data_IF_253409966034
#
_entry.id   IF_253409966034
#
_cell.length_a   1.000
_cell.length_b   1.000
_cell.length_c   1.000
_cell.angle_alpha   90.00
_cell.angle_beta   90.00
_cell.angle_gamma   90.00
#
_symmetry.space_group_name_H-M   'P 1'
#
loop_
_entity.id
_entity.type
_entity.pdbx_description
1 polymer ?
#
# COMPACT_ATOMS: atom_id res chain seq x y z
N UNK A 1 -31.04 40.94 -15.60
CA UNK A 1 -29.43 41.31 -15.54
C UNK A 1 -28.46 40.83 -14.37
N UNK A 2 -27.37 40.31 -15.00
CA UNK A 2 -26.89 39.02 -14.92
C UNK A 2 -26.02 39.26 -13.18
N UNK A 3 -26.59 38.18 -12.39
CA UNK A 3 -25.38 37.78 -11.69
C UNK A 3 -25.67 36.51 -10.73
N UNK A 4 -25.42 35.45 -11.80
CA UNK A 4 -24.90 34.21 -11.18
C UNK A 4 -24.01 34.25 -10.37
N UNK A 5 -23.40 34.64 -9.25
CA UNK A 5 -22.02 34.61 -8.18
C UNK A 5 -22.03 32.83 -8.41
N UNK A 6 -21.43 32.81 -8.82
CA UNK A 6 -20.75 31.33 -9.82
C UNK A 6 -20.22 31.25 -7.93
N UNK A 7 -20.44 30.36 -7.19
CA UNK A 7 -19.48 29.29 -6.82
C UNK A 7 -18.20 29.25 -6.61
N UNK A 8 -17.63 30.39 -5.39
CA UNK A 8 -16.01 30.38 -5.27
C UNK A 8 -15.81 29.08 -4.84
N UNK A 9 -15.05 28.78 -5.90
CA UNK A 9 -14.02 27.55 -6.34
C UNK A 9 -12.98 27.08 -5.07
N UNK A 10 -13.31 26.76 -3.68
CA UNK A 10 -12.60 26.69 -2.64
C UNK A 10 -11.28 26.31 -3.15
N UNK A 11 -10.27 26.93 -3.23
CA UNK A 11 -9.06 26.54 -3.55
C UNK A 11 -8.62 25.48 -2.17
N UNK A 12 -8.11 24.58 -2.59
CA UNK A 12 -8.47 23.49 -1.37
C UNK A 12 -6.58 24.23 -0.60
N UNK A 13 -7.61 24.38 0.76
CA UNK A 13 -6.44 25.12 1.75
C UNK A 13 -5.16 24.32 1.93
N UNK A 14 -3.25 25.32 2.14
CA UNK A 14 -2.30 24.20 1.98
C UNK A 14 -2.25 23.32 3.36
N UNK A 15 -3.32 23.16 4.14
CA UNK A 15 -3.47 22.47 5.09
C UNK A 15 -4.35 21.06 4.90
N UNK A 16 -5.28 21.17 3.97
CA UNK A 16 -5.93 20.31 3.43
C UNK A 16 -4.97 19.38 2.36
N UNK A 17 -4.42 19.88 1.64
CA UNK A 17 -3.43 19.60 0.69
C UNK A 17 -2.01 18.66 1.40
N UNK A 18 -1.49 18.97 2.43
CA UNK A 18 -0.06 18.48 3.70
C UNK A 18 -1.12 16.97 4.29
N UNK A 19 -2.24 17.41 4.76
CA UNK A 19 -3.54 16.27 5.31
C UNK A 19 -3.70 15.23 4.55
N UNK A 20 -3.77 15.52 3.04
CA UNK A 20 -3.81 14.68 1.52
C UNK A 20 -2.76 13.62 2.15
N UNK A 21 -1.18 14.72 1.79
CA UNK A 21 0.07 13.63 1.72
C UNK A 21 -0.05 13.15 3.16
N UNK A 22 0.37 13.67 4.09
CA UNK A 22 0.39 13.01 5.38
C UNK A 22 -0.62 11.82 5.07
N UNK A 23 -1.64 11.33 4.86
CA UNK A 23 -2.85 10.28 4.50
C UNK A 23 -2.11 9.26 3.86
N UNK A 24 -1.76 10.05 2.31
CA UNK A 24 -1.11 9.48 1.83
C UNK A 24 0.08 8.54 1.83
N UNK A 25 1.26 9.21 2.60
CA UNK A 25 2.27 8.69 3.09
C UNK A 25 2.04 7.16 3.96
N UNK A 26 0.82 7.72 5.01
CA UNK A 26 0.55 6.48 6.00
C UNK A 26 0.56 5.10 5.35
N UNK A 27 -0.38 5.39 4.11
CA UNK A 27 -1.09 4.46 3.33
C UNK A 27 0.17 3.70 2.88
N UNK A 28 1.06 4.48 2.31
CA UNK A 28 2.31 3.66 1.45
C UNK A 28 3.19 2.96 2.76
N UNK A 29 3.37 3.59 3.45
CA UNK A 29 4.43 2.87 4.88
C UNK A 29 3.48 1.64 5.50
N UNK A 30 2.75 1.82 5.45
CA UNK A 30 1.13 0.38 5.62
C UNK A 30 2.11 -0.70 4.76
N UNK A 31 1.65 -0.65 3.27
CA UNK A 31 1.81 -1.11 2.58
C UNK A 31 2.98 -2.11 2.05
N UNK A 32 3.90 -0.92 2.54
CA UNK A 32 5.36 -1.73 2.69
C UNK A 32 5.48 -2.40 3.48
N UNK A 33 5.50 -1.96 4.68
CA UNK A 33 5.30 -2.96 6.24
C UNK A 33 4.88 -4.19 5.92
N UNK A 34 3.44 -4.44 5.38
CA UNK A 34 3.20 -5.42 5.04
C UNK A 34 3.88 -6.58 4.34
N UNK A 35 4.46 -5.93 3.04
CA UNK A 35 5.33 -6.80 1.97
C UNK A 35 6.54 -7.49 3.02
N UNK A 36 7.14 -6.45 3.92
CA UNK A 36 8.72 -6.80 4.57
C UNK A 36 7.84 -7.86 5.96
N UNK A 37 6.61 -8.14 6.25
CA UNK A 37 6.34 -8.67 7.23
C UNK A 37 6.05 -9.90 6.50
N UNK A 38 5.76 -10.12 5.33
CA UNK A 38 5.60 -11.20 4.43
C UNK A 38 7.02 -12.07 3.79
N UNK A 39 7.82 -10.96 3.59
CA UNK A 39 9.41 -11.59 3.28
C UNK A 39 9.86 -11.78 4.68
N UNK A 40 9.74 -11.14 5.77
CA UNK A 40 10.11 -12.16 6.83
C UNK A 40 9.83 -13.31 7.06
N UNK A 41 8.40 -13.77 7.09
CA UNK A 41 7.96 -14.95 6.75
C UNK A 41 8.59 -15.88 6.03
N UNK A 42 8.54 -15.56 4.59
CA UNK A 42 9.78 -16.27 3.81
C UNK A 42 10.73 -16.55 4.33
N UNK A 43 11.49 -15.74 4.53
CA UNK A 43 12.81 -15.99 5.01
C UNK A 43 13.10 -16.86 6.19
N UNK A 44 12.39 -17.00 7.26
CA UNK A 44 12.03 -17.90 8.31
C UNK A 44 11.39 -19.34 7.52
N UNK A 45 10.61 -19.32 6.57
CA UNK A 45 10.53 -20.54 5.81
C UNK A 45 11.75 -21.35 4.88
N UNK A 46 12.26 -20.11 4.62
CA UNK A 46 13.47 -20.38 4.02
C UNK A 46 14.97 -21.03 4.98
N UNK A 47 14.95 -20.65 6.03
CA UNK A 47 15.64 -21.32 6.89
C UNK A 47 15.45 -22.40 7.22
N UNK A 48 13.91 -22.58 7.68
CA UNK A 48 13.96 -24.14 8.18
C UNK A 48 13.70 -25.17 7.14
N UNK A 49 14.01 -24.55 5.73
CA UNK A 49 13.95 -25.56 4.46
C UNK A 49 15.56 -26.05 4.85
N UNK A 50 16.55 -24.89 4.90
CA UNK A 50 17.95 -25.34 4.58
C UNK A 50 18.26 -25.83 5.67
N UNK A 51 17.73 -25.51 7.11
CA UNK A 51 18.03 -26.45 8.72
C UNK A 51 18.23 -28.05 8.14
N UNK A 52 17.52 -28.68 7.44
CA UNK A 52 17.56 -30.04 7.07
C UNK A 52 16.91 -30.41 8.13
N UNK A 53 15.85 -29.96 9.09
CA UNK A 53 14.91 -30.76 10.59
C UNK A 53 14.05 -31.07 9.62
N UNK A 54 13.72 -32.43 9.17
CA UNK A 54 12.81 -32.64 8.53
C UNK A 54 11.67 -33.79 9.43
N UNK A 55 11.57 -32.77 10.48
CA UNK A 55 10.37 -33.81 11.72
C UNK A 55 8.84 -33.76 11.23
N UNK A 56 8.00 -34.55 11.85
CA UNK A 56 6.83 -35.12 10.82
C UNK A 56 5.88 -33.55 10.85
N UNK A 57 5.78 -32.38 11.10
CA UNK A 57 5.19 -31.37 11.05
C UNK A 57 6.45 -30.64 10.27
N UNK A 58 7.48 -31.25 9.27
CA UNK A 58 8.08 -30.15 8.36
C UNK A 58 7.50 -29.45 7.29
N UNK A 59 6.91 -30.47 6.36
CA UNK A 59 5.99 -29.76 5.42
C UNK A 59 4.79 -28.74 5.88
N UNK A 60 3.87 -29.39 6.85
CA UNK A 60 3.30 -28.31 7.55
C UNK A 60 3.43 -27.15 7.93
N UNK A 61 5.16 -27.05 8.74
CA UNK A 61 5.48 -25.62 8.91
C UNK A 61 5.89 -24.95 7.91
N UNK A 62 6.49 -25.08 6.81
CA UNK A 62 7.62 -25.08 5.84
C UNK A 62 6.06 -23.76 4.98
N UNK A 63 5.22 -25.06 4.57
CA UNK A 63 4.02 -24.39 3.48
C UNK A 63 3.00 -23.18 4.77
N UNK A 64 2.53 -23.68 6.20
CA UNK A 64 2.30 -22.57 6.33
C UNK A 64 3.48 -20.98 6.53
N UNK A 65 4.53 -21.16 6.69
CA UNK A 65 5.20 -19.96 6.74
C UNK A 65 5.67 -19.32 5.02
N UNK A 66 5.45 -20.15 4.04
CA UNK A 66 5.29 -20.19 2.87
C UNK A 66 3.82 -19.08 2.27
N UNK A 67 2.67 -19.74 2.66
CA UNK A 67 1.40 -19.21 2.63
C UNK A 67 1.30 -17.91 3.24
N UNK A 68 1.76 -17.75 4.69
CA UNK A 68 2.02 -16.94 5.41
C UNK A 68 2.50 -15.64 4.59
N UNK A 69 3.62 -15.86 4.20
CA UNK A 69 4.31 -14.84 3.36
C UNK A 69 3.91 -14.35 2.07
N UNK A 70 3.35 -15.07 1.30
CA UNK A 70 2.68 -14.64 -0.19
C UNK A 70 1.61 -13.93 0.66
N UNK A 71 0.27 -14.49 1.67
CA UNK A 71 -0.75 -13.56 1.54
C UNK A 71 -0.27 -12.42 2.03
N UNK A 72 0.90 -12.13 2.77
CA UNK A 72 0.94 -10.84 3.28
C UNK A 72 1.92 -9.89 2.30
N UNK A 73 2.90 -10.47 1.25
CA UNK A 73 3.13 -9.56 0.21
C UNK A 73 1.89 -9.35 -0.76
N UNK A 74 1.21 -10.77 -1.16
CA UNK A 74 -0.21 -10.05 -2.24
C UNK A 74 -0.87 -8.80 -1.64
N UNK A 75 -1.52 -8.48 -0.37
CA UNK A 75 -1.89 -7.84 0.57
C UNK A 75 -1.75 -6.85 0.37
N UNK A 76 0.03 -6.70 0.46
CA UNK A 76 1.06 -5.17 0.66
C UNK A 76 0.62 -4.14 -1.19
N UNK A 77 0.94 -5.29 -1.67
CA UNK A 77 0.84 -5.66 -3.17
C UNK A 77 -0.52 -4.89 -3.96
N UNK A 78 -1.45 -5.55 -2.82
CA UNK A 78 -2.77 -5.15 -3.53
C UNK A 78 -3.10 -3.82 -2.89
N UNK A 79 -2.55 -3.32 -1.71
CA UNK A 79 -2.97 -2.04 -1.23
C UNK A 79 -2.20 -0.91 -2.05
N UNK A 80 -0.65 -1.37 -1.89
CA UNK A 80 -0.05 -0.48 -3.18
C UNK A 80 -0.81 -0.02 -4.74
N UNK A 81 -1.48 -1.25 -5.28
CA UNK A 81 -2.29 -1.13 -6.29
C UNK A 81 -3.35 -0.31 -6.15
N UNK A 82 -3.99 -0.97 -5.26
CA UNK A 82 -5.22 -0.12 -4.88
C UNK A 82 -5.45 1.42 -4.99
N UNK A 83 -4.02 1.97 -4.06
CA UNK A 83 -3.77 3.62 -4.34
C UNK A 83 -3.22 4.00 -5.26
N UNK A 84 -2.12 2.83 -5.87
CA UNK A 84 -2.04 3.44 -7.77
C UNK A 84 -2.91 3.98 -8.62
N UNK A 85 -4.08 2.99 -8.35
CA UNK A 85 -5.38 3.32 -9.00
C UNK A 85 -6.38 4.91 -8.66
N UNK A 86 -5.83 4.80 -7.31
CA UNK A 86 -6.58 6.19 -6.58
C UNK A 86 -6.02 7.57 -7.04
N UNK A 87 -4.51 7.45 -7.27
CA UNK A 87 -4.01 8.50 -7.26
C UNK A 87 -4.22 8.39 -8.78
N UNK A 88 -4.39 7.81 -9.90
CA UNK A 88 -4.30 7.65 -10.87
C UNK A 88 -5.99 8.58 -11.53
N UNK A 89 -6.93 8.09 -10.57
CA UNK A 89 -8.50 8.47 -10.86
C UNK A 89 -8.31 9.99 -10.08
N UNK A 90 -7.51 10.04 -9.72
CA UNK A 90 -7.40 11.59 -8.46
C UNK A 90 -6.36 12.66 -10.31
N UNK A 91 -5.32 12.18 -11.09
CA UNK A 91 -4.65 12.60 -11.74
C UNK A 91 -5.77 12.92 -12.89
N UNK A 92 -6.46 11.71 -13.43
CA UNK A 92 -7.16 12.03 -14.02
C UNK A 92 -8.53 12.73 -14.56
N UNK A 93 -8.84 13.27 -12.76
CA UNK A 93 -9.79 14.26 -12.14
C UNK A 93 -9.25 15.47 -11.82
N UNK A 94 -8.17 15.76 -11.75
CA UNK A 94 -7.44 17.22 -11.95
C UNK A 94 -6.52 17.60 -12.54
N UNK A 95 -5.84 17.28 -13.55
CA UNK A 95 -4.44 16.97 -14.21
C UNK A 95 -3.82 16.57 -13.33
N UNK A 96 -3.08 16.18 -14.83
CA UNK A 96 -1.31 15.58 -14.37
C UNK A 96 -0.39 16.93 -13.68
N UNK A 97 -0.18 16.56 -12.83
CA UNK A 97 0.73 17.01 -11.67
C UNK A 97 -0.10 18.12 -10.88
N UNK A 98 -1.52 18.00 -10.54
CA UNK A 98 -1.99 18.70 -9.50
C UNK A 98 -1.38 18.25 -8.08
N UNK A 99 -0.59 19.27 -7.66
CA UNK A 99 0.23 18.88 -6.09
C UNK A 99 1.92 18.59 -6.80
N UNK A 100 2.19 18.25 -7.52
CA UNK A 100 3.61 18.34 -7.88
C UNK A 100 4.28 20.05 -7.55
N UNK A 101 4.68 20.65 -6.24
CA UNK A 101 5.77 21.69 -6.06
C UNK A 101 6.93 20.38 -5.39
#
# INVERSE_FOLDING_TARGET
>A
MSDNGALAESDPSPSGLMTRRMAAERGRTAGFMQILVGLAWLTVGVWIFSSGDQGEWYWVKLVGFAALGVWFVVMGIAQLRARAKRIAAFDAQHGVNAGRQ
#
